data_IF_558583460825
#
_entry.id   IF_558583460825
#
_cell.length_a   1.000
_cell.length_b   1.000
_cell.length_c   1.000
_cell.angle_alpha   90.00
_cell.angle_beta   90.00
_cell.angle_gamma   90.00
#
_symmetry.space_group_name_H-M   'P 1'
#
loop_
_entity.id
_entity.type
_entity.pdbx_description
1 polymer ?
#
# COMPACT_ATOMS: atom_id res chain seq x y z
N UNK A 1 -44.27 -40.29 55.00
CA UNK A 1 -42.91 -40.34 54.99
C UNK A 1 -43.01 -42.06 54.04
N UNK A 2 -42.10 -42.15 53.18
CA UNK A 2 -40.52 -41.92 53.09
C UNK A 2 -40.52 -41.18 51.50
N UNK A 3 -39.40 -40.07 51.49
CA UNK A 3 -38.27 -39.18 50.94
C UNK A 3 -38.08 -39.97 49.63
N UNK A 4 -38.05 -39.12 48.90
CA UNK A 4 -37.96 -39.77 47.47
C UNK A 4 -36.15 -39.26 47.48
N UNK A 5 -35.69 -40.76 47.02
CA UNK A 5 -33.93 -40.58 46.98
C UNK A 5 -33.78 -39.39 45.57
N UNK A 6 -32.65 -38.52 45.51
CA UNK A 6 -32.47 -37.68 44.47
C UNK A 6 -31.37 -38.49 43.43
N UNK A 7 -31.59 -38.63 41.99
CA UNK A 7 -30.87 -39.19 41.07
C UNK A 7 -29.34 -38.26 41.36
N UNK A 8 -28.11 -39.09 41.20
CA UNK A 8 -27.07 -38.56 41.59
C UNK A 8 -26.64 -37.74 40.62
N UNK A 9 -26.62 -36.05 41.00
CA UNK A 9 -26.34 -35.01 40.15
C UNK A 9 -25.57 -35.13 39.54
N UNK A 10 -25.45 -34.89 38.33
CA UNK A 10 -24.55 -35.24 37.34
C UNK A 10 -23.24 -33.98 37.66
N UNK A 11 -22.03 -35.12 37.16
CA UNK A 11 -20.93 -34.57 38.01
C UNK A 11 -20.22 -33.20 37.43
N UNK A 12 -20.43 -32.00 38.17
CA UNK A 12 -19.57 -30.82 38.23
C UNK A 12 -18.69 -31.11 37.26
N UNK A 13 -19.27 -29.42 35.92
CA UNK A 13 -18.72 -29.66 34.86
C UNK A 13 -16.92 -29.58 35.46
N UNK A 14 -16.11 -30.25 34.61
CA UNK A 14 -14.89 -30.37 34.87
C UNK A 14 -14.21 -28.91 34.35
N UNK A 15 -13.32 -28.20 35.27
CA UNK A 15 -12.44 -27.01 35.11
C UNK A 15 -11.87 -26.63 33.74
N UNK A 16 -12.43 -25.82 33.02
CA UNK A 16 -11.08 -25.72 31.58
C UNK A 16 -9.77 -25.71 31.99
N UNK A 17 -8.67 -26.29 31.33
CA UNK A 17 -7.55 -26.09 31.41
C UNK A 17 -6.84 -25.00 30.38
N UNK A 18 -6.36 -24.26 30.56
CA UNK A 18 -5.86 -23.48 29.20
C UNK A 18 -4.23 -21.92 30.03
N UNK A 19 -4.08 -22.06 28.92
CA UNK A 19 -2.81 -21.24 29.09
C UNK A 19 -2.96 -19.69 28.71
N UNK A 20 -1.95 -18.88 28.80
CA UNK A 20 -1.93 -17.36 28.99
C UNK A 20 -1.91 -17.27 27.20
N UNK A 21 -2.57 -16.15 26.55
CA UNK A 21 -2.51 -15.89 24.72
C UNK A 21 -1.01 -15.00 25.14
N UNK A 22 -0.74 -15.41 23.23
CA UNK A 22 0.59 -13.69 23.21
C UNK A 22 0.14 -13.28 22.36
N UNK A 23 0.77 -11.44 22.08
CA UNK A 23 0.63 -10.94 20.98
C UNK A 23 1.48 -10.89 20.11
N UNK A 24 1.80 -11.14 18.90
CA UNK A 24 2.78 -11.31 17.98
C UNK A 24 2.42 -10.54 16.46
N UNK A 25 3.64 -9.93 15.80
CA UNK A 25 3.56 -8.93 14.86
C UNK A 25 4.43 -7.67 15.42
N UNK A 26 4.28 -6.70 13.87
CA UNK A 26 5.45 -5.61 14.20
C UNK A 26 5.01 -4.28 15.34
N UNK A 27 5.97 -4.25 16.01
CA UNK A 27 5.31 -3.01 16.61
C UNK A 27 5.79 -1.51 16.39
N UNK A 28 5.41 -1.63 14.93
CA UNK A 28 5.45 -0.14 14.25
C UNK A 28 4.33 0.50 13.60
N UNK A 29 4.53 1.52 13.78
CA UNK A 29 3.05 2.63 13.27
C UNK A 29 2.66 2.20 11.71
N UNK A 30 1.80 1.56 12.13
CA UNK A 30 0.60 1.01 10.68
C UNK A 30 0.45 -0.46 10.56
N UNK A 31 1.52 -0.99 10.80
CA UNK A 31 1.41 -2.86 10.62
C UNK A 31 -0.30 -3.50 11.39
N UNK A 32 0.05 -4.70 11.76
CA UNK A 32 -1.18 -5.53 12.43
C UNK A 32 -0.32 -5.85 13.12
N UNK A 33 -1.04 -6.19 14.48
CA UNK A 33 -0.47 -7.45 15.34
C UNK A 33 -1.68 -8.36 15.26
N UNK A 34 -0.94 -9.66 15.97
CA UNK A 34 -2.27 -11.01 15.95
C UNK A 34 -2.24 -11.57 17.75
N UNK A 35 -3.13 -12.05 17.70
CA UNK A 35 -3.38 -12.52 19.36
C UNK A 35 -3.33 -13.99 18.75
N UNK A 36 -2.55 -15.18 19.54
CA UNK A 36 -2.23 -15.93 19.68
C UNK A 36 -2.78 -16.90 21.30
N UNK A 37 -3.98 -17.83 20.97
CA UNK A 37 -4.92 -17.70 21.90
C UNK A 37 -4.69 -18.74 23.44
N UNK A 38 -3.34 -19.38 22.83
CA UNK A 38 -2.95 -20.10 23.73
C UNK A 38 -3.64 -21.65 23.90
N UNK A 39 -3.65 -22.71 25.08
CA UNK A 39 -4.47 -23.86 24.92
C UNK A 39 -5.73 -23.65 25.55
N UNK A 40 -7.03 -24.76 25.47
CA UNK A 40 -7.86 -24.06 25.62
C UNK A 40 -8.38 -25.71 25.89
N UNK A 41 -8.54 -26.28 27.07
CA UNK A 41 -9.32 -28.12 27.15
C UNK A 41 -10.26 -27.42 28.41
N UNK A 42 -11.05 -28.67 27.77
CA UNK A 42 -11.70 -28.94 26.26
C UNK A 42 -12.17 -28.08 25.53
N UNK A 43 -12.13 -27.82 24.27
CA UNK A 43 -12.30 -26.96 22.99
C UNK A 43 -13.88 -26.38 23.50
N UNK A 44 -13.33 -24.65 23.47
CA UNK A 44 -14.36 -23.43 24.02
C UNK A 44 -15.33 -23.33 22.54
N UNK A 45 -16.39 -22.75 23.12
CA UNK A 45 -17.23 -21.77 21.73
C UNK A 45 -16.26 -21.40 21.15
N UNK A 46 -16.19 -20.14 19.80
CA UNK A 46 -15.41 -19.26 19.07
C UNK A 46 -14.73 -18.69 20.18
N UNK A 47 -13.77 -18.28 19.74
CA UNK A 47 -12.82 -17.35 21.15
C UNK A 47 -13.04 -15.91 20.81
N UNK A 48 -13.15 -14.90 21.81
CA UNK A 48 -13.53 -13.79 21.90
C UNK A 48 -12.05 -13.05 22.51
N UNK A 49 -12.01 -12.07 21.57
CA UNK A 49 -10.93 -11.06 21.61
C UNK A 49 -11.28 -9.96 22.26
N UNK A 50 -10.07 -9.21 22.67
CA UNK A 50 -9.62 -7.61 23.48
C UNK A 50 -9.00 -7.14 23.48
N UNK A 51 -7.83 -6.78 22.41
CA UNK A 51 -6.73 -5.61 22.81
C UNK A 51 -6.81 -4.42 23.66
N UNK A 52 -5.62 -4.51 24.47
CA UNK A 52 -5.13 -3.47 25.12
C UNK A 52 -4.03 -2.66 24.35
N UNK A 53 -3.80 -1.37 24.24
CA UNK A 53 -2.17 -0.57 24.59
C UNK A 53 -2.29 0.41 25.67
N UNK A 54 -1.17 -0.31 26.10
CA UNK A 54 -0.58 0.40 27.60
C UNK A 54 -2.05 -0.09 28.64
N UNK A 55 -2.53 -0.94 29.05
CA UNK A 55 -3.54 -1.60 29.54
C UNK A 55 -5.15 -1.10 29.38
N UNK A 56 -5.07 -0.12 28.58
CA UNK A 56 -6.26 0.96 27.65
C UNK A 56 -7.29 0.02 26.59
N UNK A 57 -8.55 -0.62 26.82
CA UNK A 57 -9.21 -1.32 25.92
C UNK A 57 -9.25 -0.75 24.58
N UNK A 58 -8.85 -1.85 23.72
CA UNK A 58 -9.39 -0.94 22.16
C UNK A 58 -10.24 -1.96 21.91
N UNK A 59 -11.72 -1.09 21.77
CA UNK A 59 -13.39 -0.99 21.91
C UNK A 59 -13.70 -1.26 20.12
N UNK A 60 -14.49 -2.39 20.15
CA UNK A 60 -14.19 -2.39 18.50
C UNK A 60 -13.20 -3.83 18.10
N UNK A 61 -11.90 -3.68 18.49
CA UNK A 61 -11.08 -4.86 18.14
C UNK A 61 -11.72 -6.38 19.22
N UNK A 62 -12.00 -6.96 18.07
CA UNK A 62 -12.82 -8.03 19.14
C UNK A 62 -12.05 -9.39 18.53
N UNK A 63 -11.53 -8.97 16.93
CA UNK A 63 -11.10 -10.47 16.13
C UNK A 63 -9.61 -10.57 16.24
N UNK A 64 -8.96 -11.31 16.07
CA UNK A 64 -7.80 -12.40 16.36
C UNK A 64 -6.71 -10.72 16.29
N UNK A 65 -6.80 -10.49 15.47
CA UNK A 65 -5.77 -9.18 14.78
C UNK A 65 -6.19 -7.83 15.26
N UNK A 66 -5.33 -7.07 15.42
CA UNK A 66 -5.13 -5.63 15.89
C UNK A 66 -4.59 -5.14 14.52
N UNK A 67 -5.09 -3.83 13.99
CA UNK A 67 -4.35 -2.81 13.19
C UNK A 67 -3.33 -2.09 14.16
N UNK A 68 -1.94 -1.92 14.01
CA UNK A 68 -1.63 -0.93 15.13
C UNK A 68 -1.39 0.50 13.97
N UNK A 69 -2.42 0.98 14.42
CA UNK A 69 -2.56 2.12 13.88
C UNK A 69 -1.10 3.45 14.68
N UNK A 70 -1.23 4.44 14.20
CA UNK A 70 -0.24 5.27 14.83
C UNK A 70 -0.09 5.48 16.57
N UNK A 71 -1.31 5.18 17.09
CA UNK A 71 -1.48 5.19 18.62
C UNK A 71 -0.94 4.09 19.09
N UNK A 72 -0.50 2.96 18.30
CA UNK A 72 0.05 1.84 19.08
C UNK A 72 1.66 2.71 19.61
N UNK A 73 2.64 3.20 18.68
CA UNK A 73 3.61 3.86 18.80
C UNK A 73 3.58 4.30 20.28
N UNK A 74 5.03 3.77 20.90
CA UNK A 74 5.37 4.10 22.02
C UNK A 74 4.74 2.73 22.95
N UNK A 75 3.35 2.24 22.68
CA UNK A 75 2.57 1.55 23.77
C UNK A 75 3.24 0.24 23.79
N UNK A 76 2.79 -0.16 24.60
CA UNK A 76 2.94 -1.58 24.43
C UNK A 76 1.85 -2.77 24.66
N UNK A 77 1.12 -3.66 23.93
CA UNK A 77 0.43 -4.55 24.01
C UNK A 77 0.03 -5.49 24.40
N UNK A 78 -1.52 -5.41 24.83
CA UNK A 78 -1.56 -6.83 25.56
C UNK A 78 -3.13 -7.32 25.10
N UNK A 79 -3.69 -8.11 25.09
CA UNK A 79 -4.90 -8.97 24.68
C UNK A 79 -5.14 -9.81 25.64
N UNK A 80 -6.87 -9.92 25.77
CA UNK A 80 -7.30 -11.10 26.87
C UNK A 80 -8.16 -11.67 25.75
N UNK A 81 -7.93 -12.79 26.20
CA UNK A 81 -8.72 -14.05 24.90
C UNK A 81 -9.88 -14.74 26.10
N UNK A 82 -10.72 -14.71 25.85
CA UNK A 82 -11.75 -15.37 26.62
C UNK A 82 -12.98 -16.43 25.70
N UNK A 83 -13.20 -17.69 26.17
CA UNK A 83 -13.40 -18.74 25.93
C UNK A 83 -14.81 -19.02 26.98
N UNK A 84 -15.82 -19.72 26.36
CA UNK A 84 -17.16 -20.10 27.38
C UNK A 84 -17.75 -21.61 26.86
N UNK A 85 -17.79 -22.58 28.09
CA UNK A 85 -18.41 -23.90 27.86
C UNK A 85 -19.59 -23.62 28.55
N UNK A 86 -20.71 -25.05 28.12
CA UNK A 86 -21.94 -24.66 28.71
C UNK A 86 -22.02 -25.46 30.17
N UNK A 87 -22.58 -24.89 30.98
CA UNK A 87 -22.93 -24.59 32.51
C UNK A 87 -21.35 -24.42 33.50
N UNK A 88 -20.06 -23.65 32.82
CA UNK A 88 -19.28 -23.07 32.96
C UNK A 88 -19.39 -21.50 32.70
N UNK A 89 -18.97 -20.92 33.91
CA UNK A 89 -18.78 -19.01 33.81
C UNK A 89 -17.79 -19.31 32.87
N UNK A 90 -17.64 -17.84 32.19
CA UNK A 90 -16.31 -17.44 30.98
C UNK A 90 -15.35 -17.79 31.75
N UNK A 91 -14.34 -18.17 31.12
CA UNK A 91 -12.64 -18.18 31.14
C UNK A 91 -12.27 -17.33 30.40
N UNK A 92 -11.36 -16.13 31.23
CA UNK A 92 -10.43 -15.19 30.82
C UNK A 92 -9.21 -15.63 30.99
N UNK A 93 -8.32 -15.05 29.69
CA UNK A 93 -6.96 -15.22 29.92
C UNK A 93 -6.10 -14.17 29.27
N UNK A 94 -5.33 -13.59 29.90
CA UNK A 94 -4.76 -12.43 29.74
C UNK A 94 -3.08 -12.78 29.04
N UNK A 95 -2.67 -12.10 28.56
CA UNK A 95 -0.94 -12.09 28.54
C UNK A 95 0.22 -12.09 29.62
N UNK A 96 0.68 -12.57 29.71
CA UNK A 96 1.49 -12.61 30.99
C UNK A 96 2.61 -11.46 31.00
N UNK A 97 2.94 -10.81 29.88
CA UNK A 97 3.81 -10.24 29.78
C UNK A 97 3.15 -9.33 28.97
N UNK A 98 3.33 -7.63 28.71
CA UNK A 98 3.35 -6.62 27.59
C UNK A 98 4.21 -6.71 26.39
N UNK A 99 3.95 -6.39 25.10
CA UNK A 99 4.88 -6.27 24.37
C UNK A 99 6.14 -5.03 24.63
N UNK A 100 6.82 -4.72 23.80
CA UNK A 100 8.07 -4.11 23.90
C UNK A 100 6.89 -2.33 23.62
N UNK A 101 7.47 -1.65 23.60
CA UNK A 101 6.78 -0.71 23.41
C UNK A 101 6.79 -0.43 21.62
N UNK A 102 5.51 -0.15 20.88
CA UNK A 102 5.98 -0.05 19.10
C UNK A 102 6.79 1.19 18.91
N UNK A 103 7.26 1.53 17.63
CA UNK A 103 8.08 2.26 17.17
C UNK A 103 7.44 3.03 16.38
N UNK A 104 8.19 4.05 15.85
CA UNK A 104 7.24 4.96 14.08
C UNK A 104 8.12 4.48 13.07
N UNK A 105 7.84 4.59 11.91
CA UNK A 105 8.58 4.71 10.84
C UNK A 105 9.45 6.20 10.73
N UNK A 106 10.98 5.65 11.94
CA UNK A 106 11.68 6.51 11.86
C UNK A 106 12.56 6.28 10.27
N UNK A 107 13.23 7.71 9.78
CA UNK A 107 14.41 7.91 9.27
C UNK A 107 15.09 9.29 8.58
N UNK A 108 16.42 8.90 9.34
CA UNK A 108 17.50 9.73 8.66
C UNK A 108 18.63 10.41 9.87
N UNK A 109 18.67 9.80 11.15
CA UNK A 109 19.04 10.39 11.79
C UNK A 109 20.95 9.21 12.31
N UNK A 110 21.24 9.16 11.01
CA UNK A 110 22.75 8.29 11.34
C UNK A 110 23.70 9.05 10.21
N UNK A 111 22.76 9.96 9.21
CA UNK A 111 23.64 9.71 8.33
C UNK A 111 24.01 9.10 8.20
N UNK A 112 23.26 7.98 7.18
CA UNK A 112 23.14 8.21 5.34
C UNK A 112 21.97 7.32 5.08
N UNK A 113 21.28 5.93 5.74
CA UNK A 113 20.41 5.31 5.30
C UNK A 113 20.04 5.68 3.77
N UNK A 114 18.87 5.53 3.24
CA UNK A 114 18.20 5.48 2.23
C UNK A 114 16.72 6.88 2.17
N UNK A 115 17.25 7.50 1.44
CA UNK A 115 16.38 8.10 0.50
C UNK A 115 15.09 7.40 -0.37
N UNK A 116 13.84 6.89 0.58
CA UNK A 116 12.57 6.09 0.10
C UNK A 116 11.95 6.85 -0.97
N UNK A 117 11.91 6.58 -2.45
CA UNK A 117 10.93 6.46 -2.89
C UNK A 117 9.63 5.64 -3.44
N UNK A 118 8.03 5.55 -3.48
CA UNK A 118 7.51 4.58 -3.68
C UNK A 118 6.93 4.89 -4.82
N UNK A 119 6.42 4.02 -5.56
CA UNK A 119 6.16 4.30 -7.09
C UNK A 119 4.80 3.30 -7.58
N UNK A 120 3.77 4.27 -7.07
CA UNK A 120 2.29 3.51 -6.96
C UNK A 120 1.48 3.58 -8.95
N UNK A 121 0.68 3.13 -8.54
CA UNK A 121 -0.45 3.36 -10.21
C UNK A 121 -0.43 2.37 -10.97
N UNK A 122 -0.50 2.05 -12.47
CA UNK A 122 -0.52 1.20 -13.43
C UNK A 122 0.48 1.26 -14.08
N UNK A 123 -0.06 0.67 -15.48
CA UNK A 123 1.30 0.27 -16.59
C UNK A 123 2.08 1.37 -16.47
N UNK A 124 2.09 3.01 -16.48
CA UNK A 124 2.52 3.98 -17.10
C UNK A 124 3.90 4.47 -15.96
N UNK A 125 3.26 4.10 -14.41
CA UNK A 125 3.93 4.01 -13.51
C UNK A 125 5.32 2.67 -13.81
N UNK A 126 4.61 1.42 -13.87
CA UNK A 126 5.05 0.47 -13.95
C UNK A 126 6.43 0.35 -14.97
N UNK A 127 6.30 0.75 -16.12
CA UNK A 127 7.06 1.07 -17.35
C UNK A 127 6.52 0.23 -18.34
N UNK A 128 5.78 1.22 -19.27
CA UNK A 128 5.43 0.53 -20.32
C UNK A 128 6.34 1.12 -21.33
N UNK A 129 7.08 1.64 -21.29
CA UNK A 129 7.61 2.84 -22.29
C UNK A 129 8.54 0.95 -23.26
N UNK A 130 8.35 2.02 -24.80
CA UNK A 130 9.33 0.95 -25.63
C UNK A 130 10.25 1.90 -25.98
N UNK A 131 11.62 0.91 -26.10
CA UNK A 131 12.73 1.89 -26.83
C UNK A 131 13.91 1.95 -25.28
N UNK A 132 14.24 0.31 -24.77
CA UNK A 132 15.15 0.79 -23.64
C UNK A 132 16.71 0.84 -24.31
N UNK A 133 17.40 1.55 -23.95
CA UNK A 133 18.67 1.97 -24.57
C UNK A 133 19.88 1.76 -23.53
N UNK A 134 20.23 0.65 -23.68
CA UNK A 134 21.80 0.10 -22.33
C UNK A 134 22.47 1.19 -22.33
N UNK A 135 22.66 2.26 -23.50
CA UNK A 135 23.51 3.20 -22.89
C UNK A 135 22.90 4.51 -22.05
N UNK A 136 21.94 4.42 -22.18
CA UNK A 136 21.37 5.37 -21.37
C UNK A 136 20.09 5.01 -20.05
N UNK A 137 19.61 3.32 -20.18
CA UNK A 137 18.96 3.29 -19.15
C UNK A 137 20.26 2.02 -18.34
N UNK A 138 20.99 3.02 -17.87
CA UNK A 138 21.83 2.35 -16.77
C UNK A 138 21.71 2.55 -15.45
N UNK A 139 21.74 1.00 -14.77
CA UNK A 139 21.66 1.08 -13.24
C UNK A 139 23.35 2.14 -12.33
N UNK A 140 22.71 2.39 -11.73
CA UNK A 140 23.77 3.33 -10.63
C UNK A 140 23.52 2.60 -9.84
N UNK A 141 25.03 2.68 -9.04
CA UNK A 141 25.55 2.51 -7.64
C UNK A 141 24.76 3.59 -6.78
N UNK A 142 24.10 3.24 -5.56
CA UNK A 142 23.99 4.02 -4.96
C UNK A 142 22.03 3.77 -4.72
N UNK A 143 21.73 3.54 -6.28
CA UNK A 143 20.35 3.07 -6.21
C UNK A 143 19.95 1.75 -6.39
N UNK A 144 19.14 1.72 -5.29
CA UNK A 144 18.68 0.16 -5.02
C UNK A 144 16.98 0.05 -5.23
N UNK A 145 16.67 -1.17 -5.12
CA UNK A 145 14.61 -1.36 -5.34
C UNK A 145 14.71 -2.74 -4.19
N UNK A 146 13.32 -2.53 -3.81
CA UNK A 146 12.41 -3.39 -2.97
C UNK A 146 11.75 -4.15 -3.55
N UNK A 147 12.02 -5.81 -4.18
CA UNK A 147 11.50 -6.01 -5.15
C UNK A 147 9.89 -6.34 -4.29
N UNK A 148 9.29 -5.86 -5.44
CA UNK A 148 7.58 -5.77 -5.37
C UNK A 148 7.09 -7.21 -5.60
N UNK A 149 7.58 -7.17 -6.98
CA UNK A 149 6.93 -9.17 -7.22
C UNK A 149 6.82 -10.02 -6.88
N UNK A 150 5.67 -10.53 -6.26
CA UNK A 150 6.02 -11.64 -5.66
C UNK A 150 6.20 -13.09 -6.60
N UNK A 151 6.20 -12.97 -7.81
CA UNK A 151 6.92 -14.15 -8.25
C UNK A 151 8.41 -13.97 -8.42
N UNK A 152 8.99 -13.17 -8.05
CA UNK A 152 10.15 -13.05 -8.39
C UNK A 152 11.53 -13.76 -7.24
N UNK A 153 11.92 -14.26 -7.35
CA UNK A 153 12.88 -15.08 -6.36
C UNK A 153 13.46 -14.13 -5.16
N UNK A 154 13.44 -13.00 -5.35
CA UNK A 154 14.00 -11.53 -4.68
C UNK A 154 13.25 -10.89 -3.81
N UNK A 155 11.77 -11.14 -3.74
CA UNK A 155 10.54 -10.79 -3.48
C UNK A 155 10.68 -10.16 -1.97
N UNK A 156 10.84 -8.99 -1.50
CA UNK A 156 10.44 -8.53 -0.32
C UNK A 156 12.35 -8.45 0.11
N UNK A 157 13.38 -8.66 -0.93
CA UNK A 157 14.63 -8.70 -0.63
C UNK A 157 15.01 -6.56 -1.36
N UNK A 158 15.93 -6.15 -0.92
CA UNK A 158 16.45 -4.87 -1.53
C UNK A 158 17.64 -5.92 -2.55
N UNK A 159 17.55 -5.10 -4.19
CA UNK A 159 18.69 -5.71 -4.85
C UNK A 159 18.70 -4.39 -5.53
N UNK A 160 20.21 -4.14 -6.23
CA UNK A 160 20.48 -2.93 -7.36
C UNK A 160 19.02 -2.75 -7.68
N UNK A 161 19.42 -1.59 -7.82
CA UNK A 161 17.89 -0.97 -9.31
C UNK A 161 18.24 -1.33 -11.08
N UNK A 162 17.30 -1.67 -11.89
CA UNK A 162 17.81 -1.73 -12.87
C UNK A 162 15.69 -1.84 -14.08
N UNK A 163 16.47 -1.15 -14.99
CA UNK A 163 14.98 -1.20 -15.22
C UNK A 163 14.90 -2.79 -16.41
N UNK A 164 13.51 -3.43 -16.06
CA UNK A 164 12.36 -2.91 -15.86
C UNK A 164 12.01 -2.71 -14.33
N UNK A 165 11.66 -2.29 -12.98
CA UNK A 165 11.78 -2.08 -12.06
C UNK A 165 10.59 -3.28 -11.96
N UNK A 166 11.17 -3.91 -10.67
CA UNK A 166 9.88 -5.07 -9.89
C UNK A 166 8.59 -4.86 -9.31
N UNK A 167 7.82 -4.28 -10.13
CA UNK A 167 6.53 -3.79 -9.38
C UNK A 167 6.01 -4.82 -9.35
N UNK A 168 4.42 -5.03 -8.41
CA UNK A 168 3.99 -6.23 -7.96
C UNK A 168 3.78 -7.02 -8.96
N UNK A 169 3.84 -6.56 -10.24
CA UNK A 169 4.11 -8.38 -11.01
C UNK A 169 5.13 -7.45 -11.82
N UNK A 170 6.18 -8.06 -12.88
CA UNK A 170 7.08 -7.34 -13.61
C UNK A 170 6.51 -7.59 -14.77
N UNK A 171 6.35 -6.97 -15.51
CA UNK A 171 5.94 -6.60 -17.40
C UNK A 171 7.43 -7.32 -17.82
N UNK A 172 7.13 -8.32 -18.14
CA UNK A 172 7.74 -9.64 -19.43
C UNK A 172 7.13 -9.29 -20.55
N UNK A 173 8.31 -9.03 -21.62
CA UNK A 173 7.94 -9.45 -23.08
C UNK A 173 8.95 -10.37 -23.59
N UNK A 174 8.37 -11.25 -24.37
CA UNK A 174 9.67 -12.15 -25.29
C UNK A 174 10.26 -11.35 -25.94
N UNK A 175 10.14 -10.99 -27.19
CA UNK A 175 10.73 -10.00 -27.82
C UNK A 175 11.51 -8.53 -27.59
N UNK A 176 11.24 -8.26 -26.12
CA UNK A 176 11.67 -7.06 -25.59
C UNK A 176 12.85 -7.38 -24.71
N UNK A 177 14.23 -6.90 -24.48
CA UNK A 177 14.76 -7.59 -23.30
C UNK A 177 13.94 -6.63 -21.34
N UNK A 178 14.25 -4.99 -21.61
CA UNK A 178 13.57 -4.41 -20.80
C UNK A 178 12.12 -3.47 -21.05
N UNK A 179 11.44 -2.94 -20.20
CA UNK A 179 10.49 -1.73 -20.49
C UNK A 179 11.19 -0.80 -19.46
N UNK A 180 10.48 0.90 -19.72
CA UNK A 180 10.91 1.85 -19.30
C UNK A 180 10.04 2.55 -18.27
N UNK A 181 10.21 2.81 -17.11
CA UNK A 181 9.49 3.53 -16.30
C UNK A 181 10.06 5.06 -15.89
N UNK A 182 9.23 5.63 -14.97
CA UNK A 182 9.83 6.90 -14.58
C UNK A 182 10.76 6.79 -13.55
N UNK A 183 10.74 5.56 -12.59
CA UNK A 183 10.99 5.43 -11.74
C UNK A 183 13.00 5.50 -11.14
N UNK A 184 13.60 5.13 -12.74
CA UNK A 184 14.79 4.37 -12.50
C UNK A 184 15.66 6.45 -12.97
N UNK A 185 15.29 6.99 -13.50
CA UNK A 185 15.32 8.52 -13.76
C UNK A 185 15.22 9.15 -12.63
N UNK A 186 13.85 9.05 -12.06
CA UNK A 186 13.57 10.17 -11.02
C UNK A 186 14.84 9.46 -9.70
N UNK A 187 15.12 8.29 -9.76
CA UNK A 187 15.95 7.46 -8.55
C UNK A 187 17.11 7.97 -8.99
N UNK A 188 18.06 8.38 -9.78
CA UNK A 188 19.01 8.78 -10.54
C UNK A 188 19.27 10.42 -10.00
N UNK A 189 18.35 10.81 -10.60
CA UNK A 189 17.98 12.68 -10.31
C UNK A 189 18.30 12.92 -8.69
N UNK A 190 17.78 11.74 -7.95
CA UNK A 190 17.46 12.11 -6.41
C UNK A 190 18.71 11.86 -5.81
N UNK A 191 19.68 10.76 -6.26
CA UNK A 191 21.20 10.38 -5.45
C UNK A 191 21.94 11.08 -6.19
N UNK A 192 21.95 11.57 -7.10
CA UNK A 192 22.72 12.86 -7.68
C UNK A 192 22.98 14.00 -6.80
N UNK A 193 21.85 14.63 -6.07
CA UNK A 193 21.94 15.81 -5.12
C UNK A 193 21.67 14.99 -4.01
N UNK A 194 21.75 13.94 -3.46
CA UNK A 194 21.68 13.51 -1.81
C UNK A 194 23.05 13.46 -1.43
N UNK A 195 23.04 13.73 -0.65
CA UNK A 195 24.64 14.00 0.29
C UNK A 195 25.21 12.47 0.23
N UNK A 196 26.86 12.69 0.38
CA UNK A 196 27.48 12.35 0.30
C UNK A 196 27.30 10.35 0.76
N UNK A 197 27.04 9.20 0.26
CA UNK A 197 26.89 8.31 0.76
C UNK A 197 25.41 8.06 1.01
N UNK A 198 24.59 8.95 1.29
CA UNK A 198 23.15 8.93 1.03
C UNK A 198 22.86 7.83 0.13
N UNK A 199 21.56 7.05 0.06
CA UNK A 199 21.58 5.89 -0.98
C UNK A 199 20.03 6.67 -1.53
N UNK A 200 19.41 5.82 -2.80
CA UNK A 200 17.89 5.99 -2.91
C UNK A 200 17.19 4.26 -3.27
N UNK A 201 16.56 4.29 -2.26
CA UNK A 201 15.52 3.20 -2.24
C UNK A 201 13.99 3.06 -3.18
N UNK A 202 14.79 2.56 -4.02
CA UNK A 202 13.07 2.84 -5.30
C UNK A 202 12.04 1.40 -4.04
N UNK A 203 10.90 1.88 -4.44
CA UNK A 203 9.60 0.80 -3.80
C UNK A 203 8.84 0.41 -4.86
N UNK A 204 9.28 -0.04 -5.66
CA UNK A 204 7.80 -0.39 -7.13
C UNK A 204 6.94 -1.08 -6.78
N UNK A 205 5.68 -0.69 -6.57
CA UNK A 205 4.56 -0.89 -6.02
C UNK A 205 3.36 -0.76 -6.79
N UNK A 206 3.08 -0.37 -8.37
CA UNK A 206 2.43 -0.25 -9.04
C UNK A 206 2.13 -1.46 -9.93
N UNK A 207 0.79 -1.87 -10.46
CA UNK A 207 0.47 -2.84 -11.56
C UNK A 207 -0.84 -2.82 -12.60
N UNK A 208 -0.20 -2.91 -13.57
CA UNK A 208 -0.50 -2.74 -14.92
C UNK A 208 -1.94 -3.25 -14.65
N UNK A 209 -2.88 -2.70 -16.10
CA UNK A 209 -4.07 -2.99 -16.04
C UNK A 209 -4.89 -3.08 -14.99
N UNK A 210 -4.81 -2.14 -14.02
CA UNK A 210 -5.64 -1.66 -12.57
C UNK A 210 -6.61 -0.40 -12.35
N UNK A 211 -7.42 -0.33 -11.55
CA UNK A 211 -8.26 0.97 -11.45
C UNK A 211 -8.14 0.94 -10.40
N UNK A 212 -8.94 2.12 -9.79
CA UNK A 212 -9.38 2.49 -8.41
C UNK A 212 -10.77 2.78 -8.29
N UNK A 213 -11.64 2.38 -9.09
CA UNK A 213 -13.01 2.45 -8.87
C UNK A 213 -13.63 1.48 -9.93
N UNK A 214 -12.88 1.04 -10.93
CA UNK A 214 -13.70 0.27 -11.69
C UNK A 214 -12.90 -1.32 -11.40
N UNK A 215 -14.03 -2.21 -11.31
CA UNK A 215 -13.89 -3.67 -10.97
C UNK A 215 -14.60 -4.34 -12.36
N UNK A 216 -14.16 -5.21 -13.31
CA UNK A 216 -14.35 -5.92 -14.13
C UNK A 216 -14.37 -7.41 -13.98
N UNK A 217 -14.95 -8.58 -14.51
CA UNK A 217 -14.99 -9.65 -14.32
C UNK A 217 -13.18 -10.79 -14.54
N UNK A 218 -12.23 -9.37 -15.01
CA UNK A 218 -11.01 -10.27 -15.14
C UNK A 218 -9.94 -9.41 -14.17
N UNK A 219 -10.44 -8.30 -13.17
CA UNK A 219 -9.48 -7.55 -12.57
C UNK A 219 -9.47 -8.72 -11.47
N UNK A 220 -7.85 -8.26 -10.89
CA UNK A 220 -7.85 -9.16 -9.82
C UNK A 220 -7.50 -8.58 -8.50
N UNK A 221 -7.62 -7.18 -8.56
CA UNK A 221 -6.77 -6.45 -7.85
C UNK A 221 -7.89 -4.71 -8.23
N UNK A 222 -7.35 -4.21 -7.01
CA UNK A 222 -8.08 -3.03 -6.76
C UNK A 222 -7.09 -1.44 -5.54
N UNK A 223 -6.62 -0.65 -6.46
CA UNK A 223 -6.35 0.74 -5.57
C UNK A 223 -7.41 1.25 -4.27
N UNK A 224 -8.84 0.83 -4.56
CA UNK A 224 -9.47 1.16 -3.49
C UNK A 224 -9.01 0.97 -1.90
N UNK A 225 -8.75 2.30 -1.29
CA UNK A 225 -8.14 2.04 0.07
C UNK A 225 -9.17 1.72 1.60
N UNK A 226 -10.25 1.89 0.68
CA UNK A 226 -11.47 1.50 1.28
C UNK A 226 -12.74 1.05 1.20
N UNK A 227 -12.45 -0.06 0.16
CA UNK A 227 -13.74 -0.63 -0.37
C UNK A 227 -15.23 -0.68 0.35
N UNK A 228 -16.24 -0.87 -0.10
CA UNK A 228 -17.40 -0.70 0.61
C UNK A 228 -17.40 -2.33 1.03
N UNK A 229 -17.92 -3.10 2.73
CA UNK A 229 -18.22 -4.54 2.46
C UNK A 229 -19.50 -4.79 1.62
N UNK A 230 -19.07 -5.86 1.02
CA UNK A 230 -19.67 -6.99 0.62
C UNK A 230 -19.89 -6.52 -1.24
N UNK A 231 -18.89 -5.02 -1.64
CA UNK A 231 -18.12 -4.70 -2.99
C UNK A 231 -17.62 -5.96 -3.53
N UNK A 232 -17.63 -6.19 -4.87
CA UNK A 232 -16.69 -6.99 -5.41
C UNK A 232 -15.25 -6.50 -5.37
N UNK A 233 -14.73 -5.21 -5.32
CA UNK A 233 -13.58 -4.64 -4.88
C UNK A 233 -12.81 -5.20 -2.93
N UNK A 234 -14.00 -5.24 -2.49
CA UNK A 234 -13.84 -5.79 -1.41
C UNK A 234 -13.40 -7.34 -0.89
N UNK A 235 -13.44 -7.99 -2.19
CA UNK A 235 -12.83 -9.43 -2.70
C UNK A 235 -11.83 -9.24 -3.06
N UNK A 236 -11.51 -8.29 -3.86
CA UNK A 236 -10.20 -7.98 -4.55
C UNK A 236 -8.97 -8.08 -3.46
N UNK A 237 -7.78 -8.55 -4.31
CA UNK A 237 -6.45 -8.22 -3.88
C UNK A 237 -6.27 -6.55 -3.85
N UNK A 238 -5.99 -6.18 -2.72
CA UNK A 238 -5.86 -4.43 -2.50
C UNK A 238 -4.12 -3.74 -2.04
N UNK A 239 -4.43 -3.34 -3.34
CA UNK A 239 -3.06 -2.80 -3.77
C UNK A 239 -2.31 -1.52 -3.04
N UNK A 240 -3.50 -0.90 -2.49
CA UNK A 240 -3.44 0.34 -1.21
C UNK A 240 -2.78 -0.43 -0.33
N UNK A 241 -2.97 -1.75 0.55
CA UNK A 241 -2.83 -1.66 1.09
C UNK A 241 -0.94 -2.92 1.27
N UNK A 242 -0.89 -3.12 0.23
CA UNK A 242 0.02 -3.68 -0.57
C UNK A 242 0.94 -2.80 -0.09
N UNK A 243 0.90 -1.68 -1.29
CA UNK A 243 1.85 -0.54 -1.16
C UNK A 243 2.33 -0.01 -0.62
N UNK A 244 1.67 0.07 0.95
CA UNK A 244 1.70 0.71 2.56
C UNK A 244 2.14 -0.16 2.83
N UNK A 245 2.22 -1.33 2.84
CA UNK A 245 3.03 -2.71 3.65
C UNK A 245 4.92 -2.23 2.93
N UNK A 246 4.91 -2.52 1.78
CA UNK A 246 6.13 -2.20 1.06
C UNK A 246 6.59 -0.83 1.39
N UNK A 247 5.82 0.02 1.38
CA UNK A 247 7.09 1.15 2.12
C UNK A 247 7.35 1.02 3.51
N UNK A 248 6.46 0.54 4.49
CA UNK A 248 6.78 0.36 6.03
C UNK A 248 8.28 -0.41 5.92
N UNK A 249 8.07 -1.63 4.87
CA UNK A 249 9.17 -2.68 5.16
C UNK A 249 10.25 -2.11 4.46
N UNK A 250 10.29 -1.25 3.12
CA UNK A 250 11.46 -0.25 2.81
C UNK A 250 11.72 0.68 4.29
N UNK A 251 11.15 1.23 5.14
CA UNK A 251 11.47 2.13 5.94
C UNK A 251 12.04 1.35 7.57
N UNK A 252 11.31 -0.16 7.86
CA UNK A 252 11.61 -0.78 8.44
C UNK A 252 13.30 -0.85 8.04
N UNK A 253 13.77 -1.33 7.30
CA UNK A 253 15.01 -2.09 6.71
C UNK A 253 16.11 -1.09 7.96
N UNK A 254 15.91 -0.06 7.92
CA UNK A 254 17.01 0.89 8.84
C UNK A 254 16.10 2.06 9.23
N UNK A 255 16.66 2.13 10.44
CA UNK A 255 15.96 3.35 11.24
C UNK A 255 16.61 4.72 10.69
N UNK A 256 16.94 4.63 9.38
CA UNK A 256 17.06 6.28 8.79
C UNK A 256 16.77 6.11 8.01
N UNK A 257 15.74 5.29 7.13
CA UNK A 257 15.32 5.37 5.78
C UNK A 257 13.76 6.78 5.90
N UNK A 258 14.05 7.33 4.99
CA UNK A 258 12.73 7.83 5.10
C UNK A 258 12.13 7.79 4.03
N UNK A 259 10.87 8.55 3.60
CA UNK A 259 10.13 8.27 2.47
C UNK A 259 10.17 9.33 2.37
N UNK A 260 10.56 9.95 1.15
CA UNK A 260 10.95 11.38 0.66
C UNK A 260 9.97 11.83 -0.39
N UNK A 261 9.16 10.70 -1.88
CA UNK A 261 8.55 11.03 -2.14
C UNK A 261 7.73 10.22 -2.83
N UNK A 262 6.53 9.85 -3.35
CA UNK A 262 5.37 8.80 -3.46
C UNK A 262 4.81 9.64 -4.81
N UNK A 263 5.31 8.76 -6.38
CA UNK A 263 4.99 8.52 -7.39
C UNK A 263 3.34 8.03 -7.74
N UNK A 264 2.73 8.77 -8.64
CA UNK A 264 1.46 7.77 -8.64
C UNK A 264 1.20 8.46 -10.23
N UNK A 265 0.83 7.50 -11.50
CA UNK A 265 0.84 7.29 -12.46
C UNK A 265 -0.54 6.23 -12.60
N UNK A 266 -1.58 6.79 -12.68
CA UNK A 266 -3.03 6.38 -12.76
C UNK A 266 -3.90 7.19 -13.39
N UNK A 267 -5.00 6.17 -14.06
CA UNK A 267 -6.22 6.74 -14.71
C UNK A 267 -7.50 6.12 -15.76
N UNK A 268 -6.03 5.74 -16.62
CA UNK A 268 -6.17 5.13 -17.84
C UNK A 268 -7.56 3.98 -17.72
N UNK A 269 -7.72 3.18 -16.50
CA UNK A 269 -8.32 2.00 -16.42
C UNK A 269 -9.68 2.49 -15.89
N UNK A 270 -9.48 3.78 -15.24
CA UNK A 270 -10.80 3.89 -14.75
C UNK A 270 -11.81 5.74 -16.16
N UNK A 271 -11.27 5.84 -16.61
CA UNK A 271 -11.25 6.59 -18.00
C UNK A 271 -12.47 6.04 -18.78
N UNK A 272 -12.17 4.63 -18.73
CA UNK A 272 -12.61 3.57 -19.38
C UNK A 272 -14.21 3.20 -18.22
N UNK A 273 -14.18 3.04 -17.28
CA UNK A 273 -15.47 3.23 -16.46
C UNK A 273 -16.19 4.24 -16.52
N UNK A 274 -15.81 5.50 -16.57
CA UNK A 274 -16.23 6.33 -17.01
C UNK A 274 -16.87 6.28 -18.71
N UNK A 275 -16.08 6.05 -19.76
CA UNK A 275 -17.01 5.91 -21.03
C UNK A 275 -17.62 4.85 -21.09
N UNK A 276 -18.00 3.76 -20.34
CA UNK A 276 -19.10 2.64 -20.03
C UNK A 276 -20.16 2.96 -19.03
N UNK A 277 -20.53 4.16 -19.19
CA UNK A 277 -21.28 4.29 -17.56
C UNK A 277 -22.51 4.94 -18.80
N UNK A 278 -23.76 4.12 -18.43
CA UNK A 278 -24.38 3.96 -19.47
C UNK A 278 -25.55 5.42 -19.87
N UNK A 279 -25.29 6.22 -18.46
CA UNK A 279 -26.17 7.82 -18.61
C UNK A 279 -25.43 8.59 -18.52
N UNK A 280 -25.36 9.99 -18.65
CA UNK A 280 -24.98 11.22 -18.46
C UNK A 280 -24.80 11.37 -16.66
N UNK A 281 -25.56 10.54 -15.96
CA UNK A 281 -25.56 10.96 -14.71
C UNK A 281 -24.91 9.89 -14.02
N UNK A 282 -24.49 8.96 -14.88
CA UNK A 282 -23.87 7.80 -14.36
C UNK A 282 -22.53 7.97 -14.73
N UNK A 283 -21.82 8.80 -15.86
CA UNK A 283 -20.19 9.38 -15.60
C UNK A 283 -19.95 10.29 -15.16
N UNK A 284 -20.85 10.72 -14.68
CA UNK A 284 -20.98 12.54 -13.55
C UNK A 284 -20.43 11.67 -12.00
N UNK A 285 -21.37 10.45 -11.90
CA UNK A 285 -21.05 9.87 -10.91
C UNK A 285 -19.76 8.66 -10.70
N UNK A 286 -19.35 8.36 -11.92
CA UNK A 286 -18.06 7.98 -11.51
C UNK A 286 -17.02 8.49 -12.12
N UNK A 287 -16.99 9.71 -12.51
CA UNK A 287 -15.98 10.78 -12.45
C UNK A 287 -15.80 11.25 -10.85
N UNK A 288 -17.11 11.31 -10.03
CA UNK A 288 -16.98 11.44 -8.67
C UNK A 288 -15.96 10.39 -7.81
N UNK A 289 -16.59 9.81 -8.16
CA UNK A 289 -16.06 8.02 -7.30
C UNK A 289 -14.94 8.27 -7.12
N UNK A 290 -14.40 8.45 -8.80
CA UNK A 290 -12.82 8.40 -8.89
C UNK A 290 -12.03 9.40 -8.24
N UNK A 291 -11.97 10.64 -8.19
CA UNK A 291 -12.18 12.00 -7.58
C UNK A 291 -11.96 11.33 -5.57
N UNK A 292 -13.21 11.16 -5.35
CA UNK A 292 -13.24 10.67 -3.84
C UNK A 292 -12.06 9.58 -3.67
N UNK A 293 -12.05 8.79 -4.11
CA UNK A 293 -11.14 7.53 -3.93
C UNK A 293 -9.63 7.97 -4.05
N UNK A 294 -9.16 8.35 -5.27
CA UNK A 294 -7.91 9.57 -5.10
C UNK A 294 -7.51 9.96 -3.61
N UNK A 295 -8.53 11.00 -3.44
CA UNK A 295 -8.20 12.19 -2.24
C UNK A 295 -8.76 10.80 -1.07
N UNK A 296 -9.22 10.01 -0.84
CA UNK A 296 -8.77 9.14 0.22
C UNK A 296 -7.76 8.06 0.10
N UNK A 297 -7.05 7.79 -1.05
CA UNK A 297 -5.60 7.01 -0.71
C UNK A 297 -4.25 7.82 -0.92
N UNK A 298 -4.70 9.26 -1.04
CA UNK A 298 -3.72 10.38 -0.92
C UNK A 298 -3.59 10.80 0.50
N UNK A 299 -4.90 11.06 1.40
CA UNK A 299 -5.51 10.82 2.54
C UNK A 299 -4.99 9.91 3.79
N UNK A 300 -5.36 8.84 3.38
CA UNK A 300 -4.46 7.44 4.19
C UNK A 300 -2.68 7.26 3.90
N UNK A 301 -2.26 7.65 2.58
CA UNK A 301 -0.67 7.80 2.66
C UNK A 301 -0.41 9.11 3.56
N UNK A 302 -0.75 10.06 3.65
CA UNK A 302 -0.25 11.37 4.56
C UNK A 302 -0.55 10.77 5.75
N UNK A 303 -1.88 10.69 6.12
CA UNK A 303 -2.11 10.44 7.78
C UNK A 303 -0.58 9.19 8.31
N UNK A 304 -0.31 7.83 7.51
CA UNK A 304 0.42 7.08 7.61
C UNK A 304 2.03 7.54 7.57
N UNK A 305 2.31 8.25 6.45
CA UNK A 305 3.92 8.89 6.01
C UNK A 305 4.11 9.80 6.70
N UNK A 306 3.22 10.98 6.95
CA UNK A 306 3.57 12.25 6.98
C UNK A 306 3.39 13.09 5.89
N UNK A 307 3.36 14.02 5.70
CA UNK A 307 3.69 15.02 4.48
C UNK A 307 4.40 14.47 3.92
N UNK A 308 4.86 14.00 2.81
CA UNK A 308 5.33 13.53 1.96
C UNK A 308 5.19 13.82 0.77
N UNK A 309 6.12 14.24 -0.25
CA UNK A 309 5.15 15.06 -1.25
C UNK A 309 4.70 14.04 -2.39
N UNK A 310 3.32 14.24 -2.71
CA UNK A 310 2.73 12.79 -3.80
C UNK A 310 2.32 13.27 -5.03
N UNK A 311 3.27 13.09 -5.76
CA UNK A 311 3.61 13.33 -7.33
C UNK A 311 2.73 12.43 -8.26
N UNK A 312 1.78 13.14 -8.70
CA UNK A 312 0.83 12.47 -9.68
C UNK A 312 1.09 12.93 -11.05
N UNK A 313 1.33 12.12 -11.95
CA UNK A 313 2.08 12.10 -13.66
C UNK A 313 0.60 11.94 -13.86
N UNK A 314 0.62 12.60 -15.10
CA UNK A 314 -0.28 13.39 -16.48
C UNK A 314 -0.47 11.73 -17.50
N UNK A 315 -1.61 11.56 -17.70
CA UNK A 315 -1.37 10.31 -18.62
C UNK A 315 -1.05 10.98 -20.46
N UNK A 316 -0.50 10.12 -21.26
CA UNK A 316 -0.23 10.47 -22.65
C UNK A 316 -1.37 11.43 -23.62
N UNK A 317 -0.56 12.40 -22.98
CA UNK A 317 -1.41 13.71 -24.34
C UNK A 317 -2.42 13.13 -24.92
N UNK A 318 -1.45 12.54 -26.60
CA UNK A 318 -1.83 12.11 -27.00
C UNK A 318 -3.62 10.54 -27.11
N UNK A 319 -3.21 9.80 -26.19
CA UNK A 319 -3.81 9.58 -25.63
C UNK A 319 -5.19 10.16 -24.86
N UNK A 320 -5.24 10.99 -24.17
CA UNK A 320 -6.45 11.97 -23.65
C UNK A 320 -7.34 12.55 -24.97
N UNK A 321 -6.14 13.46 -25.80
CA UNK A 321 -6.74 13.51 -27.33
C UNK A 321 -7.80 14.77 -26.78
N UNK A 322 -8.89 14.46 -27.53
CA UNK A 322 -10.54 15.14 -27.51
C UNK A 322 -11.03 13.87 -26.79
N UNK A 323 -10.96 12.59 -25.92
CA UNK A 323 -11.77 12.22 -25.73
C UNK A 323 -12.28 12.38 -23.89
N UNK A 324 -14.12 12.72 -23.94
CA UNK A 324 -13.69 12.81 -22.68
C UNK A 324 -13.90 12.48 -21.38
N UNK A 325 -13.95 11.41 -21.56
CA UNK A 325 -13.39 10.54 -20.59
C UNK A 325 -12.21 10.51 -19.88
N UNK A 326 -11.36 10.42 -20.61
CA UNK A 326 -9.75 10.60 -20.34
C UNK A 326 -9.54 12.34 -19.94
N UNK A 327 -10.29 13.43 -20.21
CA UNK A 327 -9.67 14.49 -19.91
C UNK A 327 -10.36 14.76 -18.95
N UNK A 328 -11.79 14.06 -18.36
CA UNK A 328 -12.39 14.10 -17.00
C UNK A 328 -11.39 13.49 -15.89
N UNK A 329 -10.86 12.84 -16.21
CA UNK A 329 -9.61 11.96 -15.18
C UNK A 329 -8.46 12.64 -15.00
N UNK A 330 -7.85 13.63 -16.53
CA UNK A 330 -6.81 14.40 -16.07
C UNK A 330 -7.07 15.41 -15.45
N UNK A 331 -8.84 16.12 -15.44
CA UNK A 331 -9.19 17.32 -14.74
C UNK A 331 -8.91 16.79 -13.16
N UNK A 332 -9.37 15.52 -12.80
CA UNK A 332 -9.29 15.03 -11.66
C UNK A 332 -7.89 15.05 -10.24
N UNK A 333 -6.88 14.51 -11.69
CA UNK A 333 -5.43 14.78 -10.92
C UNK A 333 -4.73 16.26 -10.76
N UNK A 334 -5.27 17.21 -11.81
CA UNK A 334 -5.00 18.55 -11.55
C UNK A 334 -5.92 19.39 -10.62
N UNK A 335 -7.42 19.13 -10.31
CA UNK A 335 -7.73 19.81 -9.01
C UNK A 335 -7.08 19.09 -7.84
N UNK A 336 -6.69 17.96 -7.69
CA UNK A 336 -6.29 17.61 -6.44
C UNK A 336 -4.80 18.09 -5.73
N UNK A 337 -4.14 18.92 -6.90
CA UNK A 337 -2.70 19.56 -6.56
C UNK A 337 -3.65 21.17 -6.12
N UNK A 338 -4.67 21.09 -6.16
CA UNK A 338 -5.46 22.68 -5.98
C UNK A 338 -5.73 22.44 -4.34
N UNK A 339 -6.09 21.13 -4.11
CA UNK A 339 -6.85 21.05 -2.91
C UNK A 339 -5.86 20.15 -1.91
N UNK A 340 -5.23 19.72 -1.85
CA UNK A 340 -4.25 19.45 -1.39
C UNK A 340 -2.39 20.29 -1.45
N UNK A 341 -1.92 20.49 -0.49
CA UNK A 341 -0.75 21.32 -0.43
C UNK A 341 0.60 20.31 -0.68
N UNK A 342 0.31 19.42 -0.37
CA UNK A 342 1.24 17.93 -0.53
C UNK A 342 1.26 17.37 -2.11
N UNK A 343 0.01 18.10 -2.40
CA UNK A 343 0.08 17.31 -4.56
C UNK A 343 0.85 17.80 -5.10
N UNK A 344 1.59 17.24 -6.11
CA UNK A 344 2.08 18.28 -7.01
C UNK A 344 1.69 17.19 -8.28
N UNK A 345 1.35 17.89 -9.06
CA UNK A 345 0.65 17.51 -10.48
C UNK A 345 1.85 17.98 -11.63
N UNK A 346 2.15 16.34 -12.26
CA UNK A 346 3.17 16.53 -13.20
C UNK A 346 2.40 16.40 -14.78
N UNK A 347 2.46 17.42 -15.94
CA UNK A 347 2.09 17.15 -16.85
C UNK A 347 2.59 15.92 -17.96
N UNK A 348 1.67 15.24 -18.67
CA UNK A 348 1.98 14.19 -18.77
C UNK A 348 2.77 15.36 -20.54
N UNK A 349 3.82 14.29 -21.27
CA UNK A 349 4.85 14.17 -22.31
C UNK A 349 4.18 14.36 -23.42
N UNK A 350 3.68 15.15 -24.43
CA UNK A 350 3.58 15.08 -25.87
C UNK A 350 4.41 14.34 -26.68
N UNK A 351 4.41 13.49 -27.80
CA UNK A 351 5.08 12.90 -28.57
C UNK A 351 5.51 11.75 -28.41
N UNK A 352 5.19 11.55 -27.42
CA UNK A 352 6.17 10.09 -26.74
C UNK A 352 4.96 8.97 -25.93
N UNK A 353 4.06 8.85 -27.00
CA UNK A 353 3.27 7.55 -26.93
C UNK A 353 4.44 6.13 -27.72
N UNK A 354 3.96 5.50 -26.99
CA UNK A 354 4.46 4.09 -27.94
C UNK A 354 4.23 4.07 -29.51
N UNK A 355 4.66 4.90 -30.22
CA UNK A 355 4.03 5.15 -31.32
C UNK A 355 4.14 3.97 -32.20
N UNK A 356 3.31 3.49 -33.41
CA UNK A 356 3.05 2.14 -33.88
C UNK A 356 2.45 1.19 -33.74
N UNK A 357 2.30 1.04 -32.31
CA UNK A 357 2.17 -0.35 -31.22
C UNK A 357 0.77 0.30 -30.47
N UNK A 358 0.92 1.02 -29.51
CA UNK A 358 -0.18 1.84 -28.56
C UNK A 358 -0.04 3.77 -28.40
N UNK A 359 -1.16 3.57 -28.19
CA UNK A 359 -0.67 5.27 -27.67
C UNK A 359 -1.54 5.83 -26.01
N UNK A 360 -1.62 4.33 -25.58
CA UNK A 360 -1.67 4.22 -23.81
C UNK A 360 -0.56 4.38 -23.15
N UNK A 361 0.45 4.17 -23.76
CA UNK A 361 1.77 4.04 -22.85
C UNK A 361 2.28 5.15 -23.24
N UNK A 362 3.63 5.23 -22.20
CA UNK A 362 4.67 6.14 -23.02
C UNK A 362 5.60 5.67 -23.57
N UNK A 363 6.79 5.78 -24.46
CA UNK A 363 7.80 5.39 -24.88
C UNK A 363 8.71 5.82 -24.05
N UNK A 364 10.24 4.93 -24.08
CA UNK A 364 11.06 4.66 -23.10
C UNK A 364 11.58 6.31 -22.95
N UNK A 365 11.75 7.16 -24.24
CA UNK A 365 11.76 8.86 -23.71
C UNK A 365 11.16 9.62 -23.54
N UNK A 366 9.61 9.20 -23.03
CA UNK A 366 8.39 9.93 -22.89
C UNK A 366 8.70 9.51 -21.06
N UNK A 367 8.45 8.84 -21.04
CA UNK A 367 8.93 7.77 -19.52
C UNK A 367 10.18 8.04 -18.77
N UNK A 368 11.56 8.45 -19.44
CA UNK A 368 12.55 9.20 -18.70
C UNK A 368 12.08 10.95 -18.72
N UNK A 369 11.56 11.14 -19.03
CA UNK A 369 11.12 12.69 -19.32
C UNK A 369 9.55 13.12 -18.17
N UNK A 370 8.94 11.77 -17.63
CA UNK A 370 8.10 11.69 -16.90
C UNK A 370 9.31 11.56 -15.47
N UNK A 371 9.76 10.72 -15.38
CA UNK A 371 10.59 11.00 -14.42
C UNK A 371 11.52 12.43 -13.90
N UNK A 372 11.89 12.69 -15.10
CA UNK A 372 12.74 13.96 -14.94
C UNK A 372 11.73 15.38 -14.57
N UNK A 373 10.24 15.10 -14.70
CA UNK A 373 9.57 16.00 -14.38
C UNK A 373 8.43 15.88 -13.13
N UNK A 374 8.57 14.49 -12.83
CA UNK A 374 8.64 13.84 -10.92
C UNK A 374 9.35 14.26 -10.28
N UNK A 375 11.14 14.08 -10.30
CA UNK A 375 12.08 15.21 -10.00
C UNK A 375 11.90 16.11 -9.79
N UNK A 376 11.55 17.26 -10.78
CA UNK A 376 11.39 18.58 -10.80
C UNK A 376 10.05 19.09 -9.78
N UNK A 377 9.37 18.23 -9.79
CA UNK A 377 8.20 18.41 -9.16
C UNK A 377 8.08 18.28 -7.33
N UNK A 378 8.89 16.83 -7.62
CA UNK A 378 9.92 17.05 -5.58
C UNK A 378 10.74 17.84 -5.40
N UNK A 379 11.44 18.43 -5.96
CA UNK A 379 12.27 19.58 -5.64
C UNK A 379 11.97 21.12 -5.15
N UNK A 380 10.55 21.05 -6.61
CA UNK A 380 9.64 22.18 -6.00
C UNK A 380 8.64 22.30 -4.75
N UNK A 381 8.48 21.36 -4.36
CA UNK A 381 7.46 20.48 -2.81
C UNK A 381 8.84 21.04 -1.99
N UNK A 382 9.59 20.42 -1.84
CA UNK A 382 10.76 20.53 -0.87
C UNK A 382 11.61 21.67 -0.57
N UNK A 383 11.30 22.42 -1.36
CA UNK A 383 11.92 23.90 -1.57
C UNK A 383 11.06 24.83 -0.95
N UNK A 384 9.70 24.28 -0.71
CA UNK A 384 8.21 24.98 0.09
C UNK A 384 8.74 25.06 1.42
#
# INVERSE_FOLDING_TARGET
>A
TPEPTTPPVPAPPVAPTTTAPVVVGQLTVGSAVRALPGTWTPTSSPLRYRWYLDGVTQVGETGPTLRLGPAALGARITVTVSGSWAGIADVHRSTTRATAPVTAVPGAADGLGHDVVAILGQSNAQGGGFGYDPAVDVPREGVDQLVGDWQDADWGRVVPADDSLKHVTTWKMTDRPKLVGPGMTFGRALLADSQPGRRVLLVPAAQGSTALTRVDAVQRFTWDPTPEPGSVEAGLTNLYANATTQIDNALALDPDNRLVAIIWAQGESDANAIATAPTAEGRVAAKAKYADRLLELETGLITRYGAVPFLVGGMVPEWIGSNGPRQDIDAVHRDLERLRPEVAYVPGVSGHANEGEDFIHYDAVGARMMGTGFYAAYLRQTAR
#
